data_IF_165164983092
#
_entry.id   IF_165164983092
#
_cell.length_a   1.000
_cell.length_b   1.000
_cell.length_c   1.000
_cell.angle_alpha   90.00
_cell.angle_beta   90.00
_cell.angle_gamma   90.00
#
_symmetry.space_group_name_H-M   'P 1'
#
loop_
_entity.id
_entity.type
_entity.pdbx_description
1 polymer ?
#
# COMPACT_ATOMS: atom_id res chain seq x y z
N UNK A 1 0.70 12.17 -21.12
CA UNK A 1 2.08 10.80 -21.08
C UNK A 1 1.72 10.30 -19.49
N UNK A 2 1.93 9.03 -19.39
CA UNK A 2 2.16 8.10 -18.30
C UNK A 2 3.28 8.60 -17.33
N UNK A 3 3.49 8.85 -16.17
CA UNK A 3 4.72 9.26 -14.98
C UNK A 3 5.01 7.98 -14.87
N UNK A 4 6.56 8.13 -14.41
CA UNK A 4 7.18 7.18 -13.76
C UNK A 4 6.71 6.42 -12.27
N UNK A 5 6.46 5.08 -12.69
CA UNK A 5 5.83 4.33 -11.48
C UNK A 5 6.18 3.43 -10.32
N UNK A 6 6.66 4.11 -9.15
CA UNK A 6 7.44 3.29 -7.94
C UNK A 6 6.52 2.02 -7.12
N UNK A 7 6.99 0.79 -7.45
CA UNK A 7 5.97 -0.24 -6.88
C UNK A 7 6.34 -0.05 -5.38
N UNK A 8 6.30 0.35 -4.48
CA UNK A 8 6.43 -0.32 -2.94
C UNK A 8 5.81 -1.26 -2.01
N UNK A 9 6.73 -2.13 -2.08
CA UNK A 9 6.17 -4.01 -1.87
C UNK A 9 5.56 -3.76 -0.64
N UNK A 10 4.82 -4.41 0.35
CA UNK A 10 4.03 -4.92 1.53
C UNK A 10 5.17 -4.91 2.53
N UNK A 11 4.95 -5.47 3.73
CA UNK A 11 5.26 -5.73 4.93
C UNK A 11 5.34 -7.21 4.99
N UNK A 12 6.58 -7.83 5.33
CA UNK A 12 6.70 -9.38 5.24
C UNK A 12 7.45 -9.63 3.79
N UNK A 13 7.01 -8.93 2.81
CA UNK A 13 7.15 -8.82 1.59
C UNK A 13 8.74 -8.75 0.83
N UNK A 14 9.31 -9.28 -0.25
CA UNK A 14 10.13 -8.81 -0.95
C UNK A 14 10.11 -8.30 -1.96
N UNK A 15 10.90 -7.55 -2.89
CA UNK A 15 10.91 -6.75 -4.42
C UNK A 15 10.94 -7.77 -5.31
N UNK A 16 11.01 -9.13 -5.31
CA UNK A 16 10.78 -10.18 -6.47
C UNK A 16 9.44 -10.75 -6.64
N UNK A 17 8.49 -10.10 -5.68
CA UNK A 17 7.52 -11.02 -5.84
C UNK A 17 6.27 -9.96 -6.47
N UNK A 18 7.01 -8.78 -6.75
CA UNK A 18 5.83 -7.91 -7.50
C UNK A 18 6.51 -7.47 -9.28
N UNK A 19 7.77 -8.65 -9.28
CA UNK A 19 7.61 -8.65 -10.70
C UNK A 19 6.62 -9.06 -11.20
N UNK A 20 6.01 -10.14 -11.06
CA UNK A 20 4.47 -10.09 -11.99
C UNK A 20 3.46 -9.08 -12.24
N UNK A 21 3.07 -7.96 -11.21
CA UNK A 21 2.99 -6.84 -11.09
C UNK A 21 3.43 -5.59 -12.13
N UNK A 22 4.64 -5.59 -12.54
CA UNK A 22 5.43 -5.00 -12.91
C UNK A 22 5.36 -5.49 -14.67
N UNK A 23 5.29 -6.66 -14.31
CA UNK A 23 5.18 -7.52 -15.98
C UNK A 23 3.87 -7.04 -16.59
N UNK A 24 2.75 -7.24 -16.18
CA UNK A 24 1.56 -6.45 -16.45
C UNK A 24 1.17 -5.29 -16.11
N UNK A 25 1.58 -4.49 -15.57
CA UNK A 25 1.70 -2.88 -16.09
C UNK A 25 2.36 -2.91 -17.46
N UNK A 26 3.48 -3.53 -17.06
CA UNK A 26 3.99 -3.06 -18.63
C UNK A 26 3.42 -3.71 -20.37
N UNK A 27 2.18 -3.45 -19.83
CA UNK A 27 1.15 -3.56 -21.17
C UNK A 27 0.67 -2.32 -21.34
N UNK A 28 0.89 -1.74 -20.41
CA UNK A 28 0.02 0.13 -20.11
C UNK A 28 1.25 0.84 -20.20
N UNK A 29 2.12 0.59 -19.57
CA UNK A 29 3.18 1.81 -20.27
C UNK A 29 4.90 1.19 -20.25
N UNK A 30 5.57 1.77 -20.58
CA UNK A 30 7.42 1.35 -20.43
C UNK A 30 7.26 1.11 -19.58
N UNK A 31 8.38 -0.63 -19.55
CA UNK A 31 8.80 -1.47 -18.21
C UNK A 31 9.50 0.06 -17.83
N UNK A 32 10.57 0.40 -18.88
CA UNK A 32 11.59 1.20 -18.31
C UNK A 32 10.99 2.40 -16.71
N UNK A 33 10.19 2.38 -17.26
CA UNK A 33 9.47 3.66 -16.33
C UNK A 33 8.46 2.59 -14.92
N UNK A 34 8.59 1.80 -14.89
CA UNK A 34 8.12 1.14 -13.87
C UNK A 34 9.84 0.50 -12.68
N UNK A 35 9.52 1.18 -11.82
CA UNK A 35 10.26 0.87 -10.77
C UNK A 35 9.86 0.10 -8.95
N UNK A 36 10.75 -0.99 -8.82
CA UNK A 36 10.09 -1.57 -7.53
C UNK A 36 11.48 -1.16 -6.49
N UNK A 37 10.55 -0.99 -5.24
CA UNK A 37 11.68 -0.46 -4.29
C UNK A 37 12.49 -1.59 -3.51
N UNK A 38 13.77 -1.52 -3.84
CA UNK A 38 14.44 -2.88 -3.26
C UNK A 38 14.33 -3.10 -1.98
N UNK A 39 13.53 -3.90 -0.94
CA UNK A 39 13.33 -4.52 -0.28
C UNK A 39 13.20 -6.12 0.19
N UNK A 40 13.90 -6.67 1.24
CA UNK A 40 13.63 -7.43 1.59
C UNK A 40 13.20 -7.56 2.95
N UNK A 41 13.09 -8.88 3.31
CA UNK A 41 11.73 -9.27 4.40
C UNK A 41 12.39 -8.94 5.72
N UNK A 42 13.90 -8.48 6.17
CA UNK A 42 14.66 -7.65 7.04
C UNK A 42 14.42 -5.93 7.17
N UNK A 43 14.15 -6.01 5.84
CA UNK A 43 13.56 -4.21 6.01
C UNK A 43 12.41 -4.37 7.26
N UNK A 44 11.66 -4.87 6.89
CA UNK A 44 10.42 -5.32 7.78
C UNK A 44 10.30 -5.28 9.07
N UNK A 45 11.14 -5.76 9.03
CA UNK A 45 11.42 -6.19 11.12
C UNK A 45 11.79 -4.99 11.53
N UNK A 46 13.13 -4.71 11.20
CA UNK A 46 14.26 -3.46 11.53
C UNK A 46 15.28 -4.22 12.25
N UNK A 47 16.53 -3.78 12.51
CA UNK A 47 17.33 -4.38 12.99
C UNK A 47 18.31 -3.43 14.69
N UNK A 48 17.53 -3.33 15.22
CA UNK A 48 17.01 -4.42 16.27
C UNK A 48 15.30 -4.35 15.85
N UNK A 49 14.76 -5.55 16.02
CA UNK A 49 13.36 -5.36 15.77
C UNK A 49 12.39 -4.51 16.34
N UNK A 50 11.86 -3.06 15.11
CA UNK A 50 11.02 -2.61 16.12
C UNK A 50 10.55 -1.82 15.07
N UNK A 51 9.03 -1.12 15.13
CA UNK A 51 7.93 -0.76 14.29
C UNK A 51 8.41 0.42 13.41
N UNK A 52 9.28 1.19 14.43
CA UNK A 52 9.83 2.92 14.26
C UNK A 52 10.91 2.14 12.82
N UNK A 53 12.02 1.09 13.04
CA UNK A 53 13.35 1.50 12.41
C UNK A 53 12.63 0.29 11.12
N UNK A 54 11.81 -0.18 10.93
CA UNK A 54 10.95 -1.24 9.92
C UNK A 54 10.37 0.05 8.75
N UNK A 55 9.89 1.10 9.08
CA UNK A 55 9.18 2.51 8.72
C UNK A 55 9.84 3.07 8.55
N UNK A 56 11.21 3.51 8.90
CA UNK A 56 12.42 4.52 8.93
C UNK A 56 13.50 3.69 7.42
N UNK A 57 13.94 2.32 7.48
CA UNK A 57 14.54 1.62 6.07
C UNK A 57 13.18 1.29 5.27
N UNK A 58 12.48 1.18 5.04
CA UNK A 58 11.54 1.36 3.84
C UNK A 58 11.51 2.43 3.32
N UNK A 59 11.39 3.89 3.95
CA UNK A 59 11.22 5.35 3.61
C UNK A 59 12.73 5.77 3.12
N UNK A 60 13.62 4.65 3.67
CA UNK A 60 15.04 5.38 3.02
C UNK A 60 15.11 4.61 1.79
N UNK A 61 14.23 3.21 1.61
CA UNK A 61 15.05 2.87 0.18
C UNK A 61 13.68 3.24 -0.61
N UNK A 62 12.84 3.88 -0.56
CA UNK A 62 11.46 4.62 -0.83
C UNK A 62 12.29 5.73 -1.48
N UNK A 63 12.89 6.74 -0.52
CA UNK A 63 13.40 8.26 -0.91
C UNK A 63 14.56 7.75 -2.18
N UNK A 64 15.99 7.09 -1.95
CA UNK A 64 16.72 6.50 -3.04
C UNK A 64 15.97 6.21 -4.11
N UNK A 65 15.06 5.64 -3.92
CA UNK A 65 14.27 5.20 -5.17
C UNK A 65 13.84 6.49 -6.33
N UNK A 66 13.12 7.05 -5.24
CA UNK A 66 12.76 8.23 -5.87
C UNK A 66 13.78 9.44 -6.62
N UNK A 67 14.87 9.42 -5.83
CA UNK A 67 15.89 9.90 -6.22
C UNK A 67 16.88 9.28 -7.29
N UNK A 68 16.68 8.44 -7.59
CA UNK A 68 17.18 7.84 -8.85
C UNK A 68 16.18 7.98 -10.05
N UNK A 69 14.99 8.02 -9.52
CA UNK A 69 13.89 8.28 -10.65
C UNK A 69 13.37 9.57 -11.56
N UNK A 70 14.08 10.54 -10.38
CA UNK A 70 14.52 12.00 -10.38
C UNK A 70 15.57 12.15 -11.43
N UNK A 71 16.20 11.74 -10.87
CA UNK A 71 17.44 11.70 -11.91
C UNK A 71 17.22 11.02 -12.83
N UNK A 72 16.87 10.17 -13.77
CA UNK A 72 16.57 9.28 -14.77
C UNK A 72 15.22 10.27 -16.06
N UNK A 73 14.34 10.75 -15.22
CA UNK A 73 13.18 11.64 -15.69
C UNK A 73 12.86 13.19 -14.86
N UNK A 74 13.93 13.60 -14.90
CA UNK A 74 13.98 15.50 -14.13
C UNK A 74 12.62 16.14 -14.11
N UNK A 75 11.92 16.06 -15.37
CA UNK A 75 10.55 16.83 -15.86
C UNK A 75 9.54 16.67 -15.55
N UNK A 76 9.50 14.97 -15.07
CA UNK A 76 8.05 13.94 -14.87
C UNK A 76 8.05 13.98 -13.23
N UNK A 77 6.29 13.79 -13.04
CA UNK A 77 5.84 13.87 -11.80
C UNK A 77 5.84 12.41 -11.58
N UNK A 78 5.93 11.82 -10.44
CA UNK A 78 5.91 10.71 -9.98
C UNK A 78 4.75 9.98 -9.70
N UNK A 79 4.18 8.60 -9.70
CA UNK A 79 3.11 7.77 -9.31
C UNK A 79 3.84 6.75 -7.96
N UNK A 80 3.35 6.98 -6.85
CA UNK A 80 3.92 5.43 -6.01
C UNK A 80 2.40 4.66 -5.69
N UNK A 81 2.75 3.20 -6.49
CA UNK A 81 1.97 2.26 -6.35
C UNK A 81 2.32 1.70 -4.81
N UNK A 82 1.75 1.69 -3.59
CA UNK A 82 2.04 1.01 -2.15
C UNK A 82 1.38 -0.17 -2.25
N UNK A 83 1.60 -1.53 -1.78
CA UNK A 83 1.07 -2.40 -1.16
C UNK A 83 0.92 -2.67 0.21
N UNK A 84 -0.05 -2.99 0.98
CA UNK A 84 0.04 -3.02 2.29
C UNK A 84 0.73 -2.13 3.17
N UNK A 85 1.41 -3.02 4.20
CA UNK A 85 2.21 -1.87 4.85
C UNK A 85 3.17 -0.78 3.82
N UNK A 86 3.28 -1.05 2.69
CA UNK A 86 4.13 0.36 1.52
C UNK A 86 3.29 0.93 1.44
N UNK A 87 2.18 0.91 1.40
CA UNK A 87 1.36 1.99 1.35
C UNK A 87 1.27 3.14 2.28
N UNK A 88 1.22 2.75 3.57
CA UNK A 88 1.27 3.12 4.66
C UNK A 88 2.17 4.30 4.89
N UNK A 89 3.68 3.10 4.73
CA UNK A 89 4.78 4.17 4.61
C UNK A 89 5.53 4.84 3.43
N UNK A 90 4.51 4.75 2.57
CA UNK A 90 4.60 5.73 1.43
C UNK A 90 3.59 6.75 1.69
N UNK A 91 2.94 7.02 2.64
CA UNK A 91 1.85 7.95 2.76
C UNK A 91 2.68 8.66 3.92
N UNK A 92 3.26 8.01 5.23
CA UNK A 92 4.13 8.55 5.64
C UNK A 92 5.29 9.29 5.03
N UNK A 93 5.86 9.07 3.97
CA UNK A 93 7.34 9.97 3.69
C UNK A 93 6.68 10.87 2.65
N UNK A 94 5.35 10.60 2.40
CA UNK A 94 4.63 11.75 1.45
C UNK A 94 4.40 13.34 2.18
N UNK A 95 3.63 12.48 3.65
CA UNK A 95 3.52 13.81 4.51
C UNK A 95 4.59 14.77 4.92
N UNK A 96 5.92 14.34 4.76
CA UNK A 96 7.10 15.17 4.76
C UNK A 96 7.34 16.04 6.37
N UNK A 97 6.10 15.25 7.48
CA UNK A 97 6.81 15.34 8.55
C UNK A 97 7.48 14.33 9.23
N UNK A 98 8.63 15.04 10.19
CA UNK A 98 9.38 13.98 10.61
C UNK A 98 9.06 12.67 11.38
N UNK A 99 9.46 11.87 11.21
CA UNK A 99 8.67 10.59 11.75
C UNK A 99 9.74 9.70 12.05
N UNK A 100 10.49 9.68 13.66
CA UNK A 100 11.15 9.08 14.43
C UNK A 100 12.82 9.72 13.84
N UNK A 101 12.51 11.31 13.67
CA UNK A 101 13.74 12.36 13.86
C UNK A 101 14.26 12.09 11.77
N UNK A 102 13.14 11.00 11.20
CA UNK A 102 13.43 11.23 9.97
C UNK A 102 12.44 12.04 8.90
N UNK A 103 13.11 12.50 8.50
CA UNK A 103 12.27 13.83 7.57
C UNK A 103 12.86 13.78 6.23
N UNK A 104 12.38 13.88 4.92
CA UNK A 104 12.65 13.90 3.75
C UNK A 104 11.90 15.41 2.62
N UNK A 105 12.86 15.46 2.29
CA UNK A 105 12.45 16.89 1.26
C UNK A 105 10.74 16.73 0.40
N UNK A 106 10.03 17.49 0.20
CA UNK A 106 9.12 17.44 -1.15
C UNK A 106 9.55 17.02 -2.11
N UNK A 107 9.23 15.64 -2.81
CA UNK A 107 9.55 15.40 -4.16
C UNK A 107 8.59 15.40 -4.89
N UNK A 108 8.52 15.31 -6.46
CA UNK A 108 7.62 15.44 -7.57
C UNK A 108 7.03 14.48 -7.31
N UNK A 109 6.37 13.75 -6.70
CA UNK A 109 4.81 13.05 -6.30
C UNK A 109 3.68 13.43 -6.32
N UNK A 110 3.18 13.38 -7.09
CA UNK A 110 1.62 13.66 -7.25
C UNK A 110 0.90 13.04 -7.76
N UNK A 111 1.12 11.27 -7.38
CA UNK A 111 -0.33 10.80 -7.08
C UNK A 111 0.51 9.35 -6.26
N UNK A 112 -0.89 8.86 -5.31
CA UNK A 112 -0.35 7.67 -4.64
C UNK A 112 -1.73 6.64 -4.89
N UNK A 113 -1.41 5.45 -5.23
CA UNK A 113 -2.59 4.48 -5.20
C UNK A 113 -1.65 3.21 -3.87
N UNK A 114 -2.77 3.35 -3.30
CA UNK A 114 -3.06 2.22 -2.17
C UNK A 114 -3.78 0.75 -2.48
N UNK A 115 -2.60 -0.44 -2.35
CA UNK A 115 -3.17 -1.80 -2.51
C UNK A 115 -3.57 -2.41 -1.32
N UNK A 116 -4.64 -2.69 -0.85
CA UNK A 116 -5.04 -3.15 0.61
C UNK A 116 -3.96 -2.51 2.12
N UNK A 117 -4.31 -1.12 1.78
CA UNK A 117 -2.75 -0.65 2.89
C UNK A 117 -4.03 -0.34 3.95
N UNK A 118 -3.61 -0.78 5.30
CA UNK A 118 -4.65 -0.56 6.43
C UNK A 118 -3.65 0.83 6.75
N UNK A 119 -4.98 1.94 6.88
CA UNK A 119 -4.54 3.32 7.65
C UNK A 119 -5.11 2.95 8.55
N UNK A 120 -6.46 2.25 9.47
CA UNK A 120 -6.65 2.24 10.92
C UNK A 120 -6.38 0.52 11.05
N UNK A 121 -5.20 0.28 11.96
CA UNK A 121 -4.48 -0.76 12.55
C UNK A 121 -4.65 -0.47 13.97
N UNK A 122 -4.71 -1.96 14.61
CA UNK A 122 -4.75 -2.39 16.05
C UNK A 122 -3.39 -3.20 16.08
N UNK A 123 -2.36 -3.86 15.19
CA UNK A 123 -1.85 -4.51 15.45
C UNK A 123 -0.28 -3.61 15.52
N UNK A 124 0.85 -3.67 16.40
CA UNK A 124 1.51 -2.97 16.93
C UNK A 124 2.62 -2.07 15.90
N UNK A 125 2.61 -3.16 14.28
CA UNK A 125 3.97 -2.33 13.32
C UNK A 125 2.93 -1.69 12.69
N UNK A 126 1.08 -1.89 12.53
CA UNK A 126 0.58 -1.39 11.70
C UNK A 126 0.11 0.08 12.42
N UNK A 127 0.05 -0.12 13.56
CA UNK A 127 -0.59 0.83 15.00
C UNK A 127 0.11 2.37 14.69
N UNK A 128 1.66 2.19 15.04
CA UNK A 128 2.47 3.77 15.13
C UNK A 128 2.23 4.26 13.72
N UNK A 129 2.04 3.62 12.20
CA UNK A 129 1.66 4.24 11.24
C UNK A 129 0.86 4.89 11.32
N UNK A 130 -0.47 4.12 11.15
CA UNK A 130 -1.70 4.86 11.41
C UNK A 130 -1.96 5.84 12.39
N UNK A 131 -1.65 5.97 13.20
CA UNK A 131 -1.57 7.04 14.45
C UNK A 131 -0.90 8.31 13.60
N UNK A 132 0.74 8.05 13.57
CA UNK A 132 1.29 9.10 13.04
C UNK A 132 -0.04 10.27 11.39
N UNK A 133 -0.31 9.10 10.65
CA UNK A 133 -0.92 9.40 9.56
C UNK A 133 -2.45 10.29 10.06
N UNK A 134 -2.90 9.63 11.19
CA UNK A 134 -3.88 10.29 11.81
C UNK A 134 -3.63 11.69 12.39
N UNK A 135 -2.43 11.57 13.13
CA UNK A 135 -2.20 13.05 13.66
C UNK A 135 -1.47 14.18 12.37
N UNK A 136 -1.18 13.24 11.16
CA UNK A 136 -0.47 14.43 10.46
C UNK A 136 -0.91 14.66 9.18
N UNK A 137 -1.72 13.67 8.77
CA UNK A 137 -2.84 13.79 7.40
C UNK A 137 -3.97 15.31 7.39
N UNK A 138 -3.53 16.14 7.03
CA UNK A 138 -4.34 17.50 6.80
C UNK A 138 -4.97 17.11 5.29
N UNK A 139 -6.29 17.82 5.03
CA UNK A 139 -6.95 17.88 3.50
C UNK A 139 -6.52 18.83 2.38
N UNK A 140 -5.23 19.46 2.90
CA UNK A 140 -4.81 20.04 1.86
C UNK A 140 -3.39 18.83 0.99
N UNK A 141 -3.37 17.86 1.61
CA UNK A 141 -2.00 16.87 1.33
C UNK A 141 -2.97 15.92 0.27
N UNK A 142 -4.36 16.26 -0.23
CA UNK A 142 -4.80 15.43 -1.26
C UNK A 142 -4.89 16.80 -2.84
N UNK A 143 -4.35 17.71 -1.90
CA UNK A 143 -4.72 19.13 -3.50
C UNK A 143 -3.30 18.91 -4.10
N UNK A 144 -2.46 17.93 -3.64
CA UNK A 144 -0.87 17.97 -3.89
C UNK A 144 -0.68 16.81 -4.37
N UNK A 145 -1.35 15.62 -4.09
CA UNK A 145 -0.97 14.40 -4.04
C UNK A 145 -2.56 13.38 -4.27
N UNK A 146 -2.84 13.39 -5.64
CA UNK A 146 -4.19 12.72 -5.67
C UNK A 146 -4.15 11.07 -5.05
N UNK A 147 -4.69 10.63 -4.62
CA UNK A 147 -4.75 9.09 -3.34
C UNK A 147 -5.69 8.42 -3.70
N UNK A 148 -5.66 7.36 -4.18
CA UNK A 148 -6.55 6.01 -4.10
C UNK A 148 -6.19 5.23 -3.43
N UNK A 149 -7.35 5.06 -2.20
CA UNK A 149 -7.37 3.94 -1.57
C UNK A 149 -8.19 2.59 -2.34
N UNK A 150 -7.64 1.60 -2.81
CA UNK A 150 -7.70 0.13 -3.55
C UNK A 150 -8.33 -0.93 -2.10
N UNK A 151 -9.06 -1.04 -2.34
CA UNK A 151 -8.98 -2.28 -1.33
C UNK A 151 -9.67 -3.45 -2.06
N UNK A 152 -9.17 -4.79 -2.09
CA UNK A 152 -9.71 -6.24 -2.33
C UNK A 152 -11.45 -6.28 -1.52
N UNK A 153 -12.23 -7.36 -2.23
CA UNK A 153 -13.29 -7.66 -1.15
C UNK A 153 -13.08 -9.46 -1.95
N UNK A 154 -12.26 -10.20 -1.32
CA UNK A 154 -12.30 -11.72 -1.78
C UNK A 154 -12.63 -12.67 -0.62
N UNK A 155 -12.63 -12.24 0.87
CA UNK A 155 -13.28 -13.17 1.82
C UNK A 155 -14.21 -12.59 2.41
N UNK A 156 -14.92 -13.25 3.09
CA UNK A 156 -15.71 -12.96 4.53
C UNK A 156 -14.95 -13.52 5.63
N UNK A 157 -14.83 -12.78 6.37
CA UNK A 157 -14.31 -13.16 7.85
C UNK A 157 -15.52 -13.55 8.92
N UNK A 158 -16.13 -14.79 9.32
CA UNK A 158 -16.93 -15.01 10.07
C UNK A 158 -16.91 -15.88 11.49
N UNK A 159 -16.85 -15.83 12.52
CA UNK A 159 -16.73 -17.16 13.53
C UNK A 159 -17.58 -17.75 13.32
N UNK A 160 -18.44 -17.71 13.20
CA UNK A 160 -19.74 -18.90 12.86
C UNK A 160 -19.56 -19.60 11.12
N UNK A 161 -18.60 -19.25 10.76
CA UNK A 161 -18.21 -19.72 8.97
C UNK A 161 -17.71 -20.97 9.12
N UNK A 162 -17.18 -21.21 7.79
CA UNK A 162 -15.90 -22.02 7.74
C UNK A 162 -15.14 -21.92 7.85
N UNK A 163 -14.21 -23.02 8.44
CA UNK A 163 -12.58 -22.90 8.53
C UNK A 163 -12.05 -21.44 8.11
N UNK A 164 -12.16 -20.85 6.75
CA UNK A 164 -11.53 -20.09 5.93
C UNK A 164 -11.94 -19.02 6.46
N UNK A 165 -13.11 -19.01 6.79
CA UNK A 165 -14.05 -17.75 6.88
C UNK A 165 -13.57 -17.34 8.24
N UNK A 166 -13.15 -18.39 8.99
CA UNK A 166 -12.95 -18.36 10.36
C UNK A 166 -11.57 -17.57 10.53
N UNK A 167 -10.27 -18.29 9.49
CA UNK A 167 -8.74 -17.51 9.60
C UNK A 167 -9.41 -16.07 8.75
N UNK A 168 -10.05 -16.07 7.88
CA UNK A 168 -10.03 -14.40 7.69
C UNK A 168 -9.99 -13.59 8.74
N UNK A 169 -11.38 -13.74 9.45
CA UNK A 169 -11.59 -13.11 10.36
C UNK A 169 -10.35 -12.87 11.16
N UNK A 170 -9.91 -14.06 11.99
CA UNK A 170 -8.71 -13.60 12.81
C UNK A 170 -7.29 -12.75 12.19
N UNK A 171 -6.83 -12.67 10.97
CA UNK A 171 -6.46 -11.98 10.53
C UNK A 171 -7.14 -10.49 10.50
N UNK A 172 -8.66 -10.07 9.96
CA UNK A 172 -8.71 -8.67 10.01
C UNK A 172 -8.60 -8.54 11.21
N UNK A 173 -8.80 -9.48 12.44
CA UNK A 173 -9.16 -8.77 14.00
C UNK A 173 -7.51 -8.79 14.24
N UNK A 174 -6.37 -9.46 14.08
CA UNK A 174 -5.33 -8.88 13.93
C UNK A 174 -4.79 -7.52 13.22
N UNK A 175 -5.14 -7.28 12.13
CA UNK A 175 -4.88 -6.25 11.63
C UNK A 175 -5.42 -4.92 11.84
N UNK A 176 -7.06 -4.93 12.30
CA UNK A 176 -8.31 -4.02 13.10
C UNK A 176 -8.82 -4.65 13.34
N UNK A 177 -8.93 -4.57 14.58
CA UNK A 177 -10.16 -5.17 15.66
C UNK A 177 -11.46 -3.70 16.49
N UNK A 178 -12.74 -3.84 15.71
CA UNK A 178 -13.10 -3.67 16.84
C UNK A 178 -14.23 -4.27 17.71
N UNK A 179 -15.18 -3.62 18.26
CA UNK A 179 -16.32 -4.57 19.12
C UNK A 179 -17.14 -4.84 17.93
N UNK A 180 -17.34 -3.84 16.76
CA UNK A 180 -18.85 -4.39 16.29
C UNK A 180 -18.11 -5.43 15.04
N UNK A 181 -16.41 -5.75 14.72
CA UNK A 181 -16.42 -6.51 13.92
C UNK A 181 -15.38 -7.85 14.09
N UNK A 182 -15.36 -7.67 15.54
CA UNK A 182 -14.76 -9.27 16.27
C UNK A 182 -15.59 -10.91 15.24
N UNK A 183 -16.38 -10.82 15.48
CA UNK A 183 -16.88 -11.44 15.30
C UNK A 183 -17.54 -11.88 13.80
N UNK A 184 -17.92 -10.74 12.96
CA UNK A 184 -17.79 -10.71 11.02
C UNK A 184 -19.54 -10.69 11.80
N UNK A 185 -20.21 -10.82 9.84
CA UNK A 185 -19.40 -11.01 8.84
C UNK A 185 -18.65 -9.71 8.78
N UNK A 186 -17.13 -9.73 8.32
CA UNK A 186 -16.57 -8.77 8.05
C UNK A 186 -16.21 -9.09 6.47
N UNK A 187 -15.82 -8.03 5.16
CA UNK A 187 -15.11 -8.29 4.18
C UNK A 187 -14.03 -7.99 4.02
N UNK A 188 -13.07 -8.34 3.38
CA UNK A 188 -11.55 -7.82 2.84
C UNK A 188 -10.89 -8.89 2.09
N UNK A 189 -9.64 -8.20 1.99
CA UNK A 189 -9.17 -9.16 1.12
C UNK A 189 -8.33 -10.23 1.46
N UNK A 190 -8.57 -10.57 2.83
CA UNK A 190 -8.10 -12.18 3.34
C UNK A 190 -6.85 -12.07 4.29
N UNK A 191 -6.82 -10.47 4.10
CA UNK A 191 -5.75 -9.83 5.85
C UNK A 191 -6.22 -8.72 6.28
N UNK A 192 -6.49 -7.87 5.20
CA UNK A 192 -6.94 -6.61 5.63
C UNK A 192 -8.51 -6.11 5.62
N UNK A 193 -9.24 -6.32 6.36
CA UNK A 193 -11.06 -5.59 6.63
C UNK A 193 -10.60 -4.46 5.44
N UNK A 194 -11.89 -4.22 4.83
CA UNK A 194 -12.10 -2.78 3.57
C UNK A 194 -12.31 -1.74 4.80
N UNK A 195 -12.71 -2.10 5.88
CA UNK A 195 -13.07 -1.03 6.85
C UNK A 195 -11.42 -0.53 6.97
N UNK A 196 -10.88 -1.22 6.92
CA UNK A 196 -9.16 -0.65 7.86
C UNK A 196 -8.36 0.16 6.43
N UNK A 197 -8.58 -0.06 5.30
CA UNK A 197 -8.17 0.99 4.28
C UNK A 197 -9.08 2.25 4.06
N UNK A 198 -10.00 2.67 4.65
CA UNK A 198 -10.97 3.67 4.30
C UNK A 198 -10.13 4.68 4.44
N UNK A 199 -9.76 5.69 3.37
CA UNK A 199 -9.11 6.74 4.14
C UNK A 199 -9.78 8.02 3.77
N UNK A 200 -10.43 8.86 4.62
CA UNK A 200 -11.13 10.02 4.23
C UNK A 200 -10.16 11.04 3.43
N UNK A 201 -10.83 11.46 2.19
CA UNK A 201 -10.33 12.96 1.71
C UNK A 201 -9.74 11.94 0.22
N UNK A 202 -9.72 10.41 -0.11
CA UNK A 202 -9.53 10.06 -1.14
C UNK A 202 -9.95 9.49 -1.20
N UNK A 203 -9.79 8.69 -3.07
CA UNK A 203 -10.88 8.04 -3.68
C UNK A 203 -10.79 6.70 -3.20
N UNK A 204 -11.64 5.98 -2.66
CA UNK A 204 -11.79 4.69 -2.10
C UNK A 204 -12.49 3.90 -3.41
N UNK A 205 -11.91 3.23 -3.46
CA UNK A 205 -12.28 1.71 -4.78
C UNK A 205 -12.23 0.79 -4.14
N UNK A 206 -13.52 -0.27 -4.62
CA UNK A 206 -13.27 -1.94 -3.77
C UNK A 206 -12.73 -2.57 -5.31
N UNK A 207 -12.00 -3.58 -5.10
CA UNK A 207 -12.05 -4.55 -6.57
C UNK A 207 -12.65 -6.07 -5.63
N UNK A 208 -13.72 -6.51 -6.23
CA UNK A 208 -14.32 -8.03 -6.15
C UNK A 208 -13.44 -8.76 -6.66
N UNK A 209 -13.32 -9.94 -5.51
CA UNK A 209 -12.18 -11.04 -6.20
C UNK A 209 -11.13 -10.91 -5.61
N UNK A 210 -10.37 -9.62 -5.30
CA UNK A 210 -9.03 -9.40 -5.50
C UNK A 210 -8.43 -9.87 -3.65
N UNK A 211 -7.61 -10.39 -3.89
CA UNK A 211 -6.98 -11.09 -2.93
C UNK A 211 -5.81 -10.67 -2.20
N UNK A 212 -5.10 -10.38 -0.98
CA UNK A 212 -4.20 -9.44 -0.76
C UNK A 212 -3.01 -10.12 -1.11
N UNK A 213 -2.32 -11.15 -0.91
CA UNK A 213 -1.29 -12.15 -1.58
C UNK A 213 -1.53 -12.93 -2.61
N UNK A 214 -0.24 -12.91 -3.52
CA UNK A 214 0.12 -13.73 -4.14
C UNK A 214 0.12 -15.73 -4.10
N UNK A 215 -0.62 -15.82 -4.18
CA UNK A 215 -1.21 -17.26 -4.11
C UNK A 215 -1.52 -18.31 -5.57
N UNK A 216 -1.04 -19.20 -5.70
CA UNK A 216 -0.88 -20.04 -7.15
C UNK A 216 -1.94 -19.90 -7.71
N UNK A 217 -3.46 -19.63 -7.03
CA UNK A 217 -4.95 -19.91 -7.40
C UNK A 217 -5.86 -18.72 -7.35
N UNK A 218 -4.93 -17.59 -6.66
CA UNK A 218 -5.82 -16.05 -6.44
C UNK A 218 -5.77 -15.23 -7.28
N UNK A 219 -6.80 -14.35 -7.50
CA UNK A 219 -6.46 -13.05 -7.78
C UNK A 219 -5.77 -11.90 -7.52
N UNK A 220 -4.72 -11.42 -6.87
CA UNK A 220 -4.30 -10.72 -6.02
C UNK A 220 -4.06 -9.65 -6.87
N UNK A 221 -3.67 -8.56 -6.14
CA UNK A 221 -3.23 -6.81 -6.97
C UNK A 221 -2.71 -6.65 -7.86
N UNK A 222 -1.32 -7.79 -7.70
CA UNK A 222 -0.05 -7.82 -9.11
C UNK A 222 -0.88 -8.52 -10.08
N UNK A 223 -2.03 -9.57 -9.77
CA UNK A 223 -2.60 -10.26 -11.19
C UNK A 223 -3.03 -9.52 -12.19
N UNK A 224 -3.37 -9.80 -13.24
CA UNK A 224 -3.51 -9.87 -14.76
C UNK A 224 -4.73 -8.45 -14.87
N UNK A 225 -5.69 -9.60 -14.00
CA UNK A 225 -6.92 -8.93 -13.77
C UNK A 225 -7.04 -7.56 -12.88
N UNK A 226 -6.87 -8.04 -11.70
CA UNK A 226 -6.20 -6.98 -11.29
C UNK A 226 -5.66 -5.46 -11.24
N UNK A 227 -4.73 -5.37 -12.07
CA UNK A 227 -3.73 -4.75 -12.94
C UNK A 227 -4.34 -4.14 -13.95
N UNK A 228 -5.37 -4.74 -15.04
CA UNK A 228 -6.34 -4.01 -15.57
C UNK A 228 -7.33 -3.25 -14.75
N UNK A 229 -7.72 -3.85 -13.58
CA UNK A 229 -8.81 -2.81 -13.03
C UNK A 229 -8.35 -1.59 -12.68
N UNK A 230 -7.24 -1.49 -11.92
CA UNK A 230 -6.78 -0.17 -11.43
C UNK A 230 -5.91 0.45 -12.10
N UNK A 231 -5.00 0.16 -12.80
CA UNK A 231 -4.42 0.55 -14.31
C UNK A 231 -5.06 2.13 -14.53
N UNK A 232 -6.25 2.24 -14.86
CA UNK A 232 -7.07 3.31 -15.22
C UNK A 232 -6.54 4.81 -14.04
N UNK A 233 -6.49 4.00 -12.71
CA UNK A 233 -5.69 5.28 -11.72
C UNK A 233 -4.85 6.01 -12.07
N UNK A 234 -3.64 5.27 -13.10
CA UNK A 234 -2.39 6.04 -13.18
C UNK A 234 -2.11 7.00 -13.98
N UNK A 235 -3.58 7.60 -15.04
CA UNK A 235 -3.11 8.26 -15.96
C UNK A 235 -3.39 9.34 -14.86
N UNK A 236 -2.89 10.74 -15.82
CA UNK A 236 -3.51 11.84 -15.57
C UNK A 236 -4.56 12.40 -16.11
N UNK A 237 -5.41 12.46 -15.48
CA UNK A 237 -6.93 13.69 -16.35
C UNK A 237 -6.23 14.61 -17.07
N UNK A 238 -6.71 14.60 -18.40
CA UNK A 238 -5.59 16.01 -19.66
C UNK A 238 -6.32 17.15 -18.95
#
# INVERSE_FOLDING_TARGET
MVNPVIIVPGSGLWSGMFEEMRWHLSAYMPREKIFIVPLSVLDWIGVPPSPERSTQRVMRALHRTVEQVCRQYPNESITIVGHSGGGTAAMIYLLGQPFEGECYPPMPVNRLLTLGSPFQSTERYGKIKSDFIAAHLQPEFFTRVKTISIVGKARCGNANGSWAERTALEFYNNTFRTEKNKNGPVWGDGVVPLEACRLQGALNVTLEGVEHLPTPFSVWYGSRAAVQAWQKFLETEP
#
